data_IF_330890878785
#
_entry.id   IF_330890878785
#
_cell.length_a   1.000
_cell.length_b   1.000
_cell.length_c   1.000
_cell.angle_alpha   90.00
_cell.angle_beta   90.00
_cell.angle_gamma   90.00
#
_symmetry.space_group_name_H-M   'P 1'
#
loop_
_entity.id
_entity.type
_entity.pdbx_description
1 polymer ?
#
# COMPACT_ATOMS: atom_id res chain seq x y z
N UNK A 1 5.84 19.57 9.36
CA UNK A 1 6.12 18.08 9.00
C UNK A 1 5.75 18.47 7.68
N UNK A 2 6.84 17.81 7.35
CA UNK A 2 7.12 17.49 5.75
C UNK A 2 6.39 17.12 4.75
N UNK A 3 6.48 17.71 3.33
CA UNK A 3 5.70 17.18 2.31
C UNK A 3 5.65 15.87 1.89
N UNK A 4 7.00 15.14 2.48
CA UNK A 4 7.64 13.90 2.28
C UNK A 4 6.46 12.91 2.82
N UNK A 5 5.75 13.11 4.28
CA UNK A 5 5.11 11.95 5.06
C UNK A 5 3.98 12.06 4.46
N UNK A 6 2.99 13.40 3.56
CA UNK A 6 2.09 13.13 3.03
C UNK A 6 2.40 12.51 1.85
N UNK A 7 2.87 12.87 0.96
CA UNK A 7 3.08 11.66 -0.34
C UNK A 7 3.12 10.29 -0.06
N UNK A 8 4.13 10.14 0.86
CA UNK A 8 3.62 8.70 1.31
C UNK A 8 2.87 7.69 1.85
N UNK A 9 1.85 8.64 2.97
CA UNK A 9 0.87 8.64 3.03
C UNK A 9 -0.43 8.41 1.78
N UNK A 10 -0.47 9.15 1.01
CA UNK A 10 -1.45 9.35 0.16
C UNK A 10 -0.58 7.82 -1.01
N UNK A 11 0.26 7.83 -1.14
CA UNK A 11 0.96 6.51 -2.50
C UNK A 11 0.51 5.44 -1.39
N UNK A 12 0.43 5.42 -0.02
CA UNK A 12 0.41 4.10 0.40
C UNK A 12 -1.45 3.62 0.62
N UNK A 13 -2.80 4.98 0.76
CA UNK A 13 -3.35 4.20 0.90
C UNK A 13 -4.25 4.19 -0.71
N UNK A 14 -3.43 4.64 -2.22
CA UNK A 14 -3.68 3.85 -3.04
C UNK A 14 -3.18 2.73 -3.38
N UNK A 15 -2.07 2.28 -2.44
CA UNK A 15 -1.63 0.65 -2.68
C UNK A 15 -2.57 -0.02 -1.90
N UNK A 16 -3.22 0.57 -0.99
CA UNK A 16 -4.07 -0.52 -0.08
C UNK A 16 -5.13 -0.68 -1.14
N UNK A 17 -5.94 0.85 -1.71
CA UNK A 17 -6.89 0.48 -2.61
C UNK A 17 -6.77 -0.48 -3.15
N UNK A 18 -5.82 -0.79 -4.11
CA UNK A 18 -5.87 -1.38 -5.50
C UNK A 18 -5.38 -2.68 -4.77
N UNK A 19 -4.62 -3.34 -3.65
CA UNK A 19 -4.94 -4.43 -2.75
C UNK A 19 -6.25 -4.89 -2.82
N UNK A 20 -7.44 -4.57 -1.89
CA UNK A 20 -8.64 -4.23 -1.87
C UNK A 20 -9.38 -4.43 -3.17
N UNK A 21 -9.41 -4.27 -4.32
CA UNK A 21 -9.76 -4.13 -5.62
C UNK A 21 -9.41 -5.75 -5.51
N UNK A 22 -7.55 -5.78 -6.22
CA UNK A 22 -7.72 -7.19 -6.33
C UNK A 22 -7.96 -8.02 -5.33
N UNK A 23 -8.27 -8.35 -4.55
CA UNK A 23 -8.96 -8.95 -3.69
C UNK A 23 -10.34 -9.07 -3.81
N UNK A 24 -11.12 -8.41 -3.99
CA UNK A 24 -12.90 -7.99 -4.38
C UNK A 24 -13.01 -8.54 -5.70
N UNK A 25 -11.73 -8.75 -7.03
CA UNK A 25 -11.79 -9.48 -8.15
C UNK A 25 -11.67 -10.81 -7.94
N UNK A 26 -11.16 -11.10 -7.38
CA UNK A 26 -10.98 -12.80 -6.83
C UNK A 26 -11.39 -13.37 -6.46
N UNK A 27 -12.62 -13.20 -5.41
CA UNK A 27 -13.48 -14.18 -4.82
C UNK A 27 -14.45 -13.59 -4.77
N UNK A 28 -15.80 -14.58 -4.61
CA UNK A 28 -17.40 -14.55 -4.76
C UNK A 28 -17.84 -14.05 -3.19
N UNK A 29 -16.57 -13.88 -2.16
CA UNK A 29 -16.87 -13.67 -1.29
C UNK A 29 -16.83 -11.53 -0.66
N UNK A 30 -17.56 -11.58 0.33
CA UNK A 30 -17.51 -9.92 0.58
C UNK A 30 -16.14 -9.51 0.72
N UNK A 31 -14.75 -9.31 0.52
CA UNK A 31 -13.98 -8.82 0.89
C UNK A 31 -14.43 -7.19 1.13
N UNK A 32 -14.24 -6.94 2.44
CA UNK A 32 -13.99 -5.51 2.99
C UNK A 32 -12.48 -4.83 2.88
N UNK A 33 -12.70 -3.75 2.98
CA UNK A 33 -10.91 -3.02 2.78
C UNK A 33 -10.92 -3.21 4.23
N UNK A 34 -11.48 -3.65 5.30
CA UNK A 34 -11.12 -3.72 6.63
C UNK A 34 -9.76 -5.27 6.23
N UNK A 35 -10.34 -6.11 5.85
CA UNK A 35 -9.60 -7.23 4.93
C UNK A 35 -8.31 -7.49 4.83
N UNK A 36 -8.29 -5.89 3.53
CA UNK A 36 -7.50 -5.80 2.74
C UNK A 36 -6.06 -5.13 3.22
N UNK A 37 -6.34 -3.95 4.95
CA UNK A 37 -5.89 -3.50 5.40
C UNK A 37 -4.91 -4.45 6.76
N UNK A 38 -5.86 -5.52 7.24
CA UNK A 38 -5.58 -6.63 7.61
C UNK A 38 -4.04 -7.20 6.86
N UNK A 39 -4.80 -8.05 5.60
CA UNK A 39 -3.51 -8.82 4.65
C UNK A 39 -2.45 -8.08 4.40
N UNK A 40 -2.56 -6.45 4.11
CA UNK A 40 -1.47 -5.09 3.95
C UNK A 40 -0.48 -5.29 5.08
N UNK A 41 -0.75 -5.93 6.43
CA UNK A 41 0.07 -5.75 7.32
C UNK A 41 0.90 -7.18 7.48
N UNK A 42 -0.43 -7.91 7.67
CA UNK A 42 0.29 -9.66 7.66
C UNK A 42 1.10 -10.24 7.06
N UNK A 43 0.96 -10.05 5.42
CA UNK A 43 1.29 -10.89 4.51
C UNK A 43 2.79 -9.79 3.87
N UNK A 44 3.42 -9.03 4.90
CA UNK A 44 4.58 -7.79 4.27
C UNK A 44 4.22 -7.11 3.25
N UNK A 45 3.08 -7.03 2.98
CA UNK A 45 3.27 -6.03 1.54
C UNK A 45 3.33 -4.41 1.84
N UNK A 46 2.82 -4.01 3.30
CA UNK A 46 3.61 -2.90 4.09
C UNK A 46 4.66 -2.63 4.11
N UNK A 47 5.81 -3.95 4.30
CA UNK A 47 7.42 -3.39 4.30
C UNK A 47 7.65 -3.45 3.13
N UNK A 48 7.38 -4.56 2.07
CA UNK A 48 7.61 -4.43 0.35
C UNK A 48 7.36 -3.05 -0.20
N UNK A 49 6.12 -2.48 0.17
CA UNK A 49 5.91 -1.08 -0.24
C UNK A 49 6.97 -0.07 -0.05
N UNK A 50 6.96 -0.13 1.29
CA UNK A 50 7.54 0.93 2.04
C UNK A 50 9.21 0.83 1.83
N UNK A 51 9.86 -0.58 1.35
CA UNK A 51 11.02 -0.86 0.41
C UNK A 51 11.03 0.02 -0.91
N UNK A 52 10.28 -0.37 -1.74
CA UNK A 52 10.06 0.19 -2.70
C UNK A 52 9.67 1.75 -2.95
N UNK A 53 8.97 2.13 -2.10
CA UNK A 53 8.90 3.61 -1.92
C UNK A 53 9.84 4.15 -2.04
N UNK A 54 10.91 3.93 -0.81
CA UNK A 54 11.98 4.29 -0.62
C UNK A 54 12.91 4.30 -1.57
N UNK A 55 13.48 3.17 -2.53
CA UNK A 55 14.15 2.94 -3.36
C UNK A 55 13.86 3.77 -4.75
N UNK A 56 12.69 3.82 -5.28
CA UNK A 56 11.54 4.90 -6.08
C UNK A 56 12.02 6.17 -5.63
N UNK A 57 12.03 7.08 -4.40
CA UNK A 57 12.35 8.00 -4.40
C UNK A 57 13.77 8.50 -3.92
N UNK A 58 14.44 7.47 -3.26
CA UNK A 58 15.59 7.30 -2.87
C UNK A 58 16.68 7.73 -4.58
N UNK A 59 16.70 7.16 -5.51
CA UNK A 59 16.47 7.37 -6.69
C UNK A 59 16.78 8.32 -7.79
N UNK A 60 15.60 9.20 -7.47
CA UNK A 60 15.69 10.48 -7.69
C UNK A 60 16.23 11.67 -7.21
N UNK A 61 17.18 11.39 -5.94
CA UNK A 61 17.89 12.37 -5.42
C UNK A 61 19.88 11.84 -5.51
N UNK A 62 19.79 11.51 -6.85
CA UNK A 62 21.20 11.26 -7.16
C UNK A 62 21.28 11.82 -8.75
#
# INVERSE_FOLDING_TARGET
>A
MGYRDKDYFESQLEAIQKLYQKLSENGSDQVTIQDAIITWFSDGYAETFRNEYLKNNTLVTQ
#
